data_IF_449921018811
#
_entry.id   IF_449921018811
#
_cell.length_a   1.000
_cell.length_b   1.000
_cell.length_c   1.000
_cell.angle_alpha   90.00
_cell.angle_beta   90.00
_cell.angle_gamma   90.00
#
_symmetry.space_group_name_H-M   'P 1'
#
loop_
_entity.id
_entity.type
_entity.pdbx_description
1 polymer ?
#
# COMPACT_ATOMS: atom_id res chain seq x y z
N UNK A 1 0.25 39.56 14.01
CA UNK A 1 1.01 38.32 13.75
C UNK A 1 0.15 36.90 13.79
N UNK A 2 0.08 36.28 12.64
CA UNK A 2 -0.49 35.22 12.38
C UNK A 2 0.40 34.27 13.61
N UNK A 3 -0.20 32.90 14.42
CA UNK A 3 0.51 32.88 15.44
C UNK A 3 1.07 31.30 15.01
N UNK A 4 2.60 30.87 15.19
CA UNK A 4 2.75 29.61 15.00
C UNK A 4 2.73 28.56 15.54
N UNK A 5 1.38 28.81 16.10
CA UNK A 5 0.40 27.58 16.77
C UNK A 5 -0.55 27.49 15.66
N UNK A 6 -1.15 28.14 15.01
CA UNK A 6 -2.31 28.43 13.80
C UNK A 6 -1.53 27.39 12.41
N UNK A 7 -0.16 27.96 11.94
CA UNK A 7 0.36 27.27 11.49
C UNK A 7 0.77 25.85 11.23
N UNK A 8 1.20 25.16 12.33
CA UNK A 8 0.94 24.24 13.04
C UNK A 8 -0.33 23.12 12.36
N UNK A 9 -0.92 23.57 13.05
CA UNK A 9 -2.19 22.88 13.03
C UNK A 9 -3.15 22.74 11.98
N UNK A 10 -3.16 24.21 10.83
CA UNK A 10 -3.48 24.29 9.56
C UNK A 10 -2.32 23.23 8.90
N UNK A 11 -0.73 22.90 9.27
CA UNK A 11 -0.17 22.12 8.39
C UNK A 11 -0.47 20.70 8.92
N UNK A 12 -0.82 20.35 9.81
CA UNK A 12 -0.98 19.02 10.35
C UNK A 12 -2.78 18.48 10.09
N UNK A 13 -3.80 19.22 9.81
CA UNK A 13 -4.97 19.26 8.78
C UNK A 13 -4.76 18.93 7.67
N UNK A 14 -3.68 19.63 6.71
CA UNK A 14 -3.50 19.61 5.32
C UNK A 14 -2.54 18.24 5.53
N UNK A 15 -1.79 17.61 6.19
CA UNK A 15 -0.90 16.38 5.92
C UNK A 15 -2.09 15.37 6.16
N UNK A 16 -2.80 15.53 7.30
CA UNK A 16 -4.36 14.67 7.26
C UNK A 16 -4.75 14.47 6.15
N UNK A 17 -5.21 15.29 5.42
CA UNK A 17 -6.06 15.21 4.76
C UNK A 17 -5.24 14.89 3.03
N UNK A 18 -4.01 15.25 3.18
CA UNK A 18 -3.20 14.73 2.08
C UNK A 18 -3.15 12.39 2.43
N UNK A 19 -2.96 12.61 3.65
CA UNK A 19 -3.17 11.07 3.91
C UNK A 19 -4.35 10.19 3.48
N UNK A 20 -5.23 10.84 3.87
CA UNK A 20 -6.66 10.55 3.57
C UNK A 20 -7.10 10.01 1.71
N UNK A 21 -6.58 11.45 1.26
CA UNK A 21 -6.84 11.28 0.03
C UNK A 21 -5.59 10.76 -1.03
N UNK A 22 -4.72 10.23 -0.17
CA UNK A 22 -3.72 8.95 -0.78
C UNK A 22 -4.79 7.78 -0.67
N UNK A 23 -4.97 7.45 0.65
CA UNK A 23 -5.79 6.17 1.09
C UNK A 23 -7.05 6.05 -0.08
N UNK A 24 -7.88 7.08 -0.08
CA UNK A 24 -8.90 6.69 -0.83
C UNK A 24 -8.54 6.86 -2.66
N UNK A 25 -7.04 7.09 -3.29
CA UNK A 25 -6.93 7.07 -4.50
C UNK A 25 -6.11 5.31 -4.43
N UNK A 26 -5.53 5.08 -3.29
CA UNK A 26 -5.42 3.63 -3.66
C UNK A 26 -6.30 2.58 -3.30
N UNK A 27 -7.48 2.92 -2.67
CA UNK A 27 -8.63 2.05 -2.24
C UNK A 27 -9.64 1.92 -3.80
N UNK A 28 -9.34 3.00 -4.57
CA UNK A 28 -9.92 3.23 -6.08
C UNK A 28 -9.49 1.80 -7.27
N UNK A 29 -7.81 2.15 -6.32
CA UNK A 29 -7.03 1.68 -8.01
C UNK A 29 -7.28 -0.14 -7.54
N UNK A 30 -7.48 -0.23 -6.15
CA UNK A 30 -7.24 -1.89 -6.01
C UNK A 30 -9.06 -2.03 -6.30
N UNK A 31 -9.87 -1.57 -6.20
CA UNK A 31 -11.72 -1.82 -6.88
C UNK A 31 -11.58 -2.05 -7.92
N UNK A 32 -10.82 -1.51 -8.73
CA UNK A 32 -10.89 -1.89 -10.38
C UNK A 32 -9.92 -2.53 -10.94
N UNK A 33 -8.60 -2.93 -10.01
CA UNK A 33 -8.36 -4.68 -9.44
C UNK A 33 -9.20 -5.50 -9.92
N UNK A 34 -9.90 -5.75 -8.78
CA UNK A 34 -10.74 -6.79 -7.76
C UNK A 34 -11.90 -6.34 -9.12
N UNK A 35 -12.53 -5.74 -9.84
CA UNK A 35 -13.26 -5.85 -10.70
C UNK A 35 -12.71 -7.02 -11.96
N UNK A 36 -11.38 -6.87 -12.19
CA UNK A 36 -10.92 -7.49 -13.60
C UNK A 36 -10.29 -8.93 -13.03
N UNK A 37 -10.73 -9.24 -11.63
CA UNK A 37 -10.22 -10.49 -11.15
C UNK A 37 -11.20 -11.53 -10.84
N UNK A 38 -10.82 -12.58 -11.42
CA UNK A 38 -12.61 -13.66 -11.53
C UNK A 38 -12.37 -14.62 -10.38
N UNK A 39 -11.11 -14.30 -9.70
CA UNK A 39 -10.88 -15.53 -8.65
C UNK A 39 -11.21 -14.87 -7.50
N UNK A 40 -12.06 -15.46 -6.74
CA UNK A 40 -12.45 -15.21 -5.44
C UNK A 40 -11.51 -15.13 -4.30
N UNK A 41 -10.86 -16.64 -4.37
CA UNK A 41 -9.95 -16.84 -3.51
C UNK A 41 -8.59 -15.89 -3.31
N UNK A 42 -8.55 -14.87 -2.56
CA UNK A 42 -7.27 -14.14 -2.15
C UNK A 42 -7.20 -12.71 -3.37
N UNK A 43 -8.37 -12.40 -3.60
CA UNK A 43 -9.23 -11.42 -4.85
C UNK A 43 -8.59 -10.44 -4.30
N UNK A 44 -8.79 -9.68 -3.00
CA UNK A 44 -8.14 -8.40 -2.13
C UNK A 44 -6.84 -8.06 -2.43
N UNK A 45 -6.29 -9.34 -1.58
CA UNK A 45 -4.77 -9.21 -1.10
C UNK A 45 -3.95 -9.39 -2.35
N UNK A 46 -4.60 -9.98 -3.78
CA UNK A 46 -3.86 -9.73 -5.36
C UNK A 46 -3.65 -8.50 -5.56
N UNK A 47 -5.33 -8.19 -5.58
CA UNK A 47 -5.00 -6.45 -6.04
C UNK A 47 -4.44 -5.38 -5.59
N UNK A 48 -4.27 -5.67 -3.73
CA UNK A 48 -3.58 -4.75 -2.66
C UNK A 48 -2.16 -5.42 -3.13
N UNK A 49 -1.59 -5.82 -3.21
CA UNK A 49 -0.01 -6.57 -3.83
C UNK A 49 0.17 -6.19 -4.93
N UNK A 50 -0.47 -6.27 -5.76
CA UNK A 50 -0.03 -5.47 -7.34
C UNK A 50 -0.46 -3.85 -7.68
N UNK A 51 -0.89 -3.44 -6.72
CA UNK A 51 -1.39 -1.95 -6.88
C UNK A 51 0.18 -1.22 -5.81
N UNK A 52 0.92 -1.66 -4.70
CA UNK A 52 1.86 -1.24 -3.82
C UNK A 52 2.86 -1.54 -4.56
N UNK A 53 3.48 -2.48 -5.30
CA UNK A 53 4.22 -2.49 -6.42
C UNK A 53 3.95 -1.40 -7.24
N UNK A 54 2.78 -0.96 -8.42
CA UNK A 54 2.76 -0.45 -9.28
C UNK A 54 3.00 1.46 -8.25
N UNK A 55 2.35 1.31 -7.39
CA UNK A 55 2.67 2.54 -6.44
C UNK A 55 4.70 2.68 -6.05
N UNK A 56 4.97 1.68 -5.71
CA UNK A 56 6.23 1.46 -5.09
C UNK A 56 7.61 2.12 -6.55
N UNK A 57 7.47 1.31 -7.78
CA UNK A 57 7.93 1.64 -9.15
C UNK A 57 7.73 3.23 -9.50
N UNK A 58 6.72 3.70 -8.94
CA UNK A 58 6.52 5.43 -9.62
C UNK A 58 7.51 6.28 -8.50
N UNK A 59 7.62 5.61 -7.16
CA UNK A 59 8.39 6.63 -6.01
C UNK A 59 9.77 7.10 -6.61
N UNK A 60 9.70 8.36 -7.07
CA UNK A 60 11.30 8.47 -7.50
C UNK A 60 12.44 8.61 -6.09
N UNK A 61 13.55 8.53 -7.02
CA UNK A 61 14.91 8.83 -5.56
C UNK A 61 14.61 10.37 -5.44
N UNK A 62 14.53 11.43 -5.78
CA UNK A 62 14.26 12.71 -5.92
C UNK A 62 12.93 13.07 -4.74
N UNK A 63 12.39 12.02 -4.89
CA UNK A 63 11.38 12.17 -3.94
C UNK A 63 11.40 11.82 -2.46
N UNK A 64 12.09 11.36 -2.45
CA UNK A 64 12.80 10.69 -1.00
C UNK A 64 12.14 11.63 0.38
N UNK A 65 11.12 11.42 0.86
CA UNK A 65 11.20 11.78 2.36
C UNK A 65 12.31 10.97 3.28
N UNK A 66 12.93 11.93 3.72
CA UNK A 66 14.18 11.25 4.56
C UNK A 66 13.43 10.26 5.50
N UNK A 67 12.00 10.37 6.03
CA UNK A 67 10.87 9.96 7.09
C UNK A 67 9.83 9.31 6.24
N UNK A 68 9.70 7.83 6.10
CA UNK A 68 8.59 7.45 5.76
C UNK A 68 7.09 8.33 6.70
N UNK A 69 6.83 8.50 6.00
CA UNK A 69 5.26 9.66 6.78
C UNK A 69 4.73 8.72 7.20
N UNK A 70 4.44 8.74 9.08
CA UNK A 70 4.02 8.21 9.98
C UNK A 70 2.42 8.08 10.20
N UNK A 71 2.08 8.65 9.78
CA UNK A 71 0.66 9.42 9.43
C UNK A 71 -0.03 8.98 8.34
N UNK A 72 0.47 8.92 7.36
CA UNK A 72 0.56 7.66 6.42
C UNK A 72 0.07 6.45 6.58
N UNK A 73 1.40 5.68 7.16
CA UNK A 73 1.53 4.40 7.50
C UNK A 73 -0.05 4.14 7.96
N UNK A 74 -0.18 4.97 9.26
CA UNK A 74 -0.95 4.80 10.39
C UNK A 74 -2.55 4.86 9.70
N UNK A 75 -3.02 5.80 8.75
CA UNK A 75 -4.36 5.89 8.11
C UNK A 75 -3.98 4.61 7.13
N UNK A 76 -2.96 3.95 6.54
CA UNK A 76 -3.06 2.63 5.76
C UNK A 76 -3.34 1.67 6.66
N UNK A 77 -2.62 1.55 7.51
CA UNK A 77 -3.15 0.54 8.43
C UNK A 77 -4.46 0.39 8.66
N UNK A 78 -5.09 1.36 9.55
CA UNK A 78 -6.12 1.83 9.80
C UNK A 78 -7.37 1.60 8.57
N UNK A 79 -7.05 1.52 7.73
CA UNK A 79 -7.70 1.63 6.66
C UNK A 79 -7.60 -0.05 5.94
N UNK A 80 -6.71 -0.45 6.12
CA UNK A 80 -6.25 -2.01 5.59
C UNK A 80 -7.13 -3.09 6.69
N UNK A 81 -7.52 -2.38 7.89
CA UNK A 81 -7.90 -3.52 8.76
C UNK A 81 -9.70 -3.09 8.83
N UNK A 82 -10.05 -1.81 7.87
CA UNK A 82 -11.57 -1.82 8.05
C UNK A 82 -11.70 -2.30 6.49
N UNK A 83 -11.08 -1.97 5.61
CA UNK A 83 -11.31 -2.84 4.23
C UNK A 83 -11.55 -4.48 4.59
N UNK A 84 -10.33 -5.21 5.18
CA UNK A 84 -10.64 -6.55 5.32
C UNK A 84 -11.36 -7.04 6.22
N UNK A 85 -12.16 -6.19 6.95
CA UNK A 85 -13.53 -6.44 7.44
C UNK A 85 -15.12 -6.82 6.63
N UNK A 86 -14.62 -6.25 5.07
CA UNK A 86 -15.53 -6.88 3.76
C UNK A 86 -15.32 -8.48 3.41
N UNK A 87 -13.65 -8.82 3.32
CA UNK A 87 -12.70 -9.66 2.61
C UNK A 87 -12.59 -11.24 3.65
N UNK A 88 -13.56 -11.20 4.94
CA UNK A 88 -13.22 -12.37 5.49
C UNK A 88 -12.76 -13.62 5.45
N UNK A 89 -12.34 -13.97 4.08
CA UNK A 89 -11.33 -15.17 3.38
C UNK A 89 -9.75 -14.64 3.30
N UNK A 90 -9.75 -13.55 2.64
CA UNK A 90 -8.37 -12.90 2.94
C UNK A 90 -7.97 -12.17 4.05
N UNK A 91 -9.17 -11.57 5.15
CA UNK A 91 -8.63 -11.48 6.70
C UNK A 91 -7.95 -12.67 7.30
N UNK A 92 -9.05 -13.90 7.16
CA UNK A 92 -8.64 -15.11 8.18
C UNK A 92 -7.39 -15.81 7.89
N UNK A 93 -7.28 -15.55 6.31
CA UNK A 93 -5.71 -16.64 5.58
C UNK A 93 -4.30 -15.96 5.93
N UNK A 94 -3.49 -16.93 7.04
CA UNK A 94 -2.22 -16.40 7.56
C UNK A 94 -1.20 -16.78 6.19
N UNK A 95 -1.54 -16.82 5.01
CA UNK A 95 -0.29 -17.14 3.79
C UNK A 95 -0.75 -15.57 2.92
N UNK A 96 -2.33 -15.28 3.19
CA UNK A 96 -2.83 -14.05 2.52
C UNK A 96 -2.02 -12.61 3.33
N UNK A 97 -2.01 -13.24 4.59
CA UNK A 97 -1.63 -11.73 5.22
C UNK A 97 -0.01 -11.33 5.53
N UNK A 98 0.48 -13.09 5.32
CA UNK A 98 2.00 -12.49 4.81
C UNK A 98 2.39 -12.33 3.61
N UNK A 99 1.68 -12.32 2.77
CA UNK A 99 2.06 -11.86 1.66
C UNK A 99 2.08 -10.39 1.52
N UNK A 100 0.51 -9.46 2.09
CA UNK A 100 0.57 -8.40 2.56
C UNK A 100 1.69 -7.48 2.89
N UNK A 101 2.01 -8.02 3.96
CA UNK A 101 3.37 -7.60 4.52
C UNK A 101 4.18 -7.71 4.02
N UNK A 102 4.99 -8.48 3.46
CA UNK A 102 5.84 -8.19 2.38
C UNK A 102 5.85 -7.35 1.31
N UNK A 103 4.74 -7.19 0.34
CA UNK A 103 4.53 -6.19 -0.21
C UNK A 103 4.18 -4.56 0.18
N UNK A 104 3.89 -4.34 1.78
CA UNK A 104 4.00 -3.41 2.78
C UNK A 104 5.78 -3.18 3.05
N UNK A 105 6.56 -3.75 2.90
CA UNK A 105 7.92 -4.09 3.47
C UNK A 105 8.60 -3.64 1.90
N UNK A 106 8.37 -4.10 0.88
CA UNK A 106 8.54 -3.70 -0.53
C UNK A 106 7.91 -1.78 -0.96
N UNK A 107 6.91 -1.71 -0.35
CA UNK A 107 6.72 0.03 -0.25
C UNK A 107 7.25 0.93 0.20
N UNK A 108 7.30 0.34 1.93
CA UNK A 108 8.05 1.00 2.56
C UNK A 108 9.32 1.19 2.45
N UNK A 109 10.04 0.32 1.22
CA UNK A 109 11.64 0.44 1.20
C UNK A 109 11.78 1.38 -0.11
N UNK A 110 10.82 1.20 -0.82
CA UNK A 110 10.74 2.39 -1.90
C UNK A 110 10.81 3.54 -1.39
N UNK A 111 9.69 3.92 -0.22
CA UNK A 111 9.48 5.17 0.08
C UNK A 111 11.31 5.87 1.00
N UNK A 112 12.00 4.63 1.46
CA UNK A 112 13.15 5.43 1.90
C UNK A 112 14.44 5.86 1.20
N UNK A 113 14.38 4.39 -0.41
CA UNK A 113 15.50 4.67 -1.10
C UNK A 113 15.16 5.09 -2.71
N UNK A 114 14.26 5.19 -2.89
CA UNK A 114 13.44 5.42 -4.39
C UNK A 114 13.41 3.81 -5.03
N UNK A 115 12.33 4.23 -6.19
CA UNK A 115 12.51 3.20 -7.13
C UNK A 115 13.39 2.14 -7.77
N UNK A 116 14.45 3.05 -8.00
CA UNK A 116 15.70 2.45 -8.33
C UNK A 116 16.67 1.59 -7.65
N UNK A 117 16.26 1.18 -5.82
CA UNK A 117 17.05 0.73 -5.25
C UNK A 117 16.93 -1.03 -5.22
N UNK A 118 16.00 -1.59 -5.86
CA UNK A 118 16.13 -2.68 -6.62
C UNK A 118 15.90 -2.76 -8.04
N UNK A 119 16.52 -3.91 -8.66
CA UNK A 119 16.97 -4.22 -9.95
C UNK A 119 15.39 -4.28 -10.11
N UNK A 120 14.52 -4.27 -11.58
CA UNK A 120 13.06 -4.11 -11.90
C UNK A 120 12.85 -5.52 -12.21
N UNK A 121 13.39 -6.41 -12.61
CA UNK A 121 13.59 -7.85 -13.02
C UNK A 121 13.68 -8.68 -11.49
N UNK A 122 14.17 -8.15 -10.73
CA UNK A 122 14.42 -8.55 -9.43
C UNK A 122 13.24 -8.44 -8.18
N UNK A 123 12.18 -7.14 -8.57
CA UNK A 123 11.24 -6.50 -8.12
C UNK A 123 9.81 -6.98 -8.82
N UNK A 124 9.70 -7.62 -10.02
CA UNK A 124 8.67 -8.11 -10.98
C UNK A 124 8.71 -9.76 -10.43
N UNK A 125 9.94 -10.06 -10.21
CA UNK A 125 9.73 -11.84 -9.53
C UNK A 125 9.17 -11.84 -8.03
N UNK A 126 9.68 -10.82 -6.91
CA UNK A 126 9.15 -10.88 -5.74
C UNK A 126 7.25 -10.44 -5.88
N UNK A 127 6.65 -9.65 -6.19
CA UNK A 127 5.12 -9.40 -6.91
C UNK A 127 4.95 -10.35 -6.97
N UNK A 128 5.20 -11.45 -8.79
CA UNK A 128 4.64 -12.41 -8.61
C UNK A 128 4.61 -13.66 -7.93
N UNK A 129 5.72 -13.72 -7.36
CA UNK A 129 5.65 -14.55 -6.53
C UNK A 129 4.80 -14.02 -5.17
N UNK A 130 4.74 -13.22 -4.67
CA UNK A 130 3.46 -12.94 -3.75
C UNK A 130 2.17 -13.00 -4.28
N UNK A 131 2.22 -12.40 -5.67
CA UNK A 131 0.25 -12.99 -6.28
C UNK A 131 0.75 -14.46 -6.12
N UNK A 132 1.40 -15.31 -6.58
CA UNK A 132 1.25 -16.72 -6.84
C UNK A 132 0.81 -17.55 -5.18
N UNK A 133 1.23 -17.19 -4.57
CA UNK A 133 1.40 -17.11 -2.87
C UNK A 133 -0.42 -16.85 -2.91
N UNK A 134 -0.99 -15.63 -3.62
CA UNK A 134 -2.97 -15.34 -3.57
C UNK A 134 -3.58 -16.58 -4.00
N UNK A 135 -3.37 -17.50 -4.29
CA UNK A 135 -3.57 -18.55 -5.24
C UNK A 135 -4.29 -19.69 -4.10
N UNK A 136 -5.29 -19.81 -4.33
CA UNK A 136 -5.90 -21.31 -3.88
C UNK A 136 -4.30 -22.01 -3.15
N UNK A 137 -4.65 -22.55 -2.09
CA UNK A 137 -3.73 -24.43 -2.13
C UNK A 137 -4.67 -25.51 -2.80
N UNK A 138 -3.84 -25.60 -3.54
CA UNK A 138 -4.95 -27.26 -4.59
C UNK A 138 -4.90 -28.67 -3.87
#
# INVERSE_FOLDING_TARGET
>A
MHNATDTLLLRAANDDLAAHAIVANLHRAIQRRMDRDNQAHGRFSRAYIAELFDIGRTISAECRPHHVDSDWITARRAWLDAVLRDHPLDRRDAQLTAARHAADGFLLRACVLGCDATPEAATERVRDALIAMTRPAR
#
